data_IF_475710037648
#
_entry.id   IF_475710037648
#
_cell.length_a   1.000
_cell.length_b   1.000
_cell.length_c   1.000
_cell.angle_alpha   90.00
_cell.angle_beta   90.00
_cell.angle_gamma   90.00
#
_symmetry.space_group_name_H-M   'P 1'
#
loop_
_entity.id
_entity.type
_entity.pdbx_description
1 polymer ?
#
# COMPACT_ATOMS: atom_id res chain seq x y z
N UNK A 1 30.63 19.56 -11.88
CA UNK A 1 29.04 19.15 -12.37
C UNK A 1 28.42 18.82 -10.89
N UNK A 2 27.90 20.21 -10.74
CA UNK A 2 27.17 20.61 -9.74
C UNK A 2 25.32 19.85 -10.30
N UNK A 3 25.44 18.59 -9.29
CA UNK A 3 24.08 17.80 -8.95
C UNK A 3 22.91 18.58 -8.35
N UNK A 4 22.30 19.85 -9.47
CA UNK A 4 21.37 19.93 -8.84
C UNK A 4 20.55 19.28 -8.25
N UNK A 5 20.24 19.36 -6.83
CA UNK A 5 19.16 18.40 -6.33
C UNK A 5 18.37 18.67 -6.51
N UNK A 6 17.35 18.09 -7.62
CA UNK A 6 16.18 17.90 -7.95
C UNK A 6 15.12 17.30 -7.28
N UNK A 7 14.42 17.18 -6.77
CA UNK A 7 13.47 16.30 -6.02
C UNK A 7 12.67 16.13 -7.63
N UNK A 8 12.21 14.58 -7.02
CA UNK A 8 11.13 14.13 -8.39
C UNK A 8 9.86 15.18 -8.26
N UNK A 9 9.63 15.60 -9.54
CA UNK A 9 8.26 16.42 -10.02
C UNK A 9 6.85 16.23 -9.06
N UNK A 10 6.97 14.89 -8.43
CA UNK A 10 5.97 13.38 -7.94
C UNK A 10 6.17 12.54 -6.38
N UNK A 11 7.38 13.70 -5.65
CA UNK A 11 6.93 12.85 -3.88
C UNK A 11 6.18 13.37 -3.54
N UNK A 12 5.18 12.54 -2.70
CA UNK A 12 4.12 13.19 -1.69
C UNK A 12 4.94 13.39 -0.51
N UNK A 13 5.47 14.59 -0.38
CA UNK A 13 6.34 15.01 0.83
C UNK A 13 5.57 14.88 2.26
N UNK A 14 6.30 14.67 3.06
CA UNK A 14 5.78 14.28 4.23
C UNK A 14 6.26 15.46 5.29
N UNK A 15 5.76 15.68 6.01
CA UNK A 15 6.05 16.84 7.45
C UNK A 15 5.62 16.63 8.63
N UNK A 16 5.84 16.26 9.66
CA UNK A 16 5.20 15.95 10.99
C UNK A 16 4.33 14.86 11.36
N UNK A 17 4.16 13.89 9.72
CA UNK A 17 3.10 12.62 9.77
C UNK A 17 3.78 12.00 10.69
N UNK A 18 2.73 11.17 11.31
CA UNK A 18 3.05 10.16 12.43
C UNK A 18 3.71 8.97 12.09
N UNK A 19 4.80 8.31 12.58
CA UNK A 19 5.38 6.65 12.07
C UNK A 19 4.33 5.90 11.75
N UNK A 20 3.13 5.73 11.96
CA UNK A 20 2.43 4.70 11.60
C UNK A 20 1.94 4.90 10.17
N UNK A 21 1.53 6.25 9.92
CA UNK A 21 1.11 6.46 9.01
C UNK A 21 2.04 6.61 7.84
N UNK A 22 3.13 7.12 7.72
CA UNK A 22 4.43 7.47 7.06
C UNK A 22 4.57 5.62 6.57
N UNK A 23 4.94 4.80 7.64
CA UNK A 23 4.84 2.83 7.48
C UNK A 23 3.64 2.53 6.30
N UNK A 24 2.46 2.55 6.74
CA UNK A 24 1.26 2.73 6.10
C UNK A 24 1.41 3.11 4.52
N UNK A 25 1.49 4.15 4.34
CA UNK A 25 2.28 4.68 3.01
C UNK A 25 2.80 4.23 2.44
N UNK A 26 4.02 3.70 2.56
CA UNK A 26 5.32 2.92 2.34
C UNK A 26 4.58 1.69 1.71
N UNK A 27 3.74 0.94 2.67
CA UNK A 27 3.39 -0.25 2.38
C UNK A 27 2.25 -0.65 1.41
N UNK A 28 1.53 0.81 1.12
CA UNK A 28 0.38 1.00 -0.07
C UNK A 28 1.40 0.93 -1.48
N UNK A 29 2.61 0.85 -0.91
CA UNK A 29 3.46 1.41 -2.54
C UNK A 29 3.37 3.01 -2.90
N UNK A 30 3.12 4.12 -2.05
CA UNK A 30 3.27 5.05 -2.23
C UNK A 30 4.67 5.43 -2.27
N UNK A 31 4.75 6.40 -3.40
CA UNK A 31 6.12 7.40 -3.68
C UNK A 31 6.06 8.25 -2.36
N UNK A 32 6.64 8.37 -1.20
CA UNK A 32 6.50 9.17 -0.24
C UNK A 32 8.50 9.94 0.34
N UNK A 33 8.12 10.94 0.60
CA UNK A 33 9.68 11.34 1.16
C UNK A 33 9.35 12.11 2.11
N UNK A 34 9.67 11.55 3.40
CA UNK A 34 9.84 12.82 4.29
C UNK A 34 11.02 13.70 4.57
N UNK A 35 10.35 15.02 4.70
CA UNK A 35 11.10 16.16 5.10
C UNK A 35 12.20 15.76 6.44
N UNK A 36 13.08 15.92 6.41
CA UNK A 36 13.82 15.90 7.74
C UNK A 36 13.81 16.97 8.11
N UNK A 37 13.14 17.40 9.21
CA UNK A 37 13.49 18.63 10.24
C UNK A 37 13.31 19.97 10.23
N UNK A 38 13.51 20.22 8.59
CA UNK A 38 13.63 21.67 8.20
C UNK A 38 13.34 22.06 7.03
N UNK A 39 12.47 22.91 6.40
CA UNK A 39 11.69 23.23 5.52
C UNK A 39 12.90 24.20 4.08
N UNK A 40 13.61 24.31 4.88
CA UNK A 40 14.69 24.66 4.05
C UNK A 40 15.19 24.31 3.09
N UNK A 41 15.12 22.63 3.09
CA UNK A 41 15.34 21.87 2.35
C UNK A 41 14.19 22.30 0.79
N UNK A 42 13.21 22.89 1.14
CA UNK A 42 12.38 23.54 -0.02
C UNK A 42 13.22 24.75 -0.46
N UNK A 43 13.79 25.53 0.35
CA UNK A 43 14.28 26.70 -0.08
C UNK A 43 14.97 26.66 -1.26
N UNK A 44 14.81 26.91 -3.09
CA UNK A 44 15.07 26.97 -4.38
C UNK A 44 14.65 26.16 -5.19
N UNK A 45 13.77 25.27 -4.20
CA UNK A 45 12.72 24.58 -4.78
C UNK A 45 11.70 25.21 -6.13
N UNK A 46 11.36 24.55 -7.32
CA UNK A 46 10.71 24.82 -8.31
C UNK A 46 9.76 24.36 -8.32
N UNK A 47 8.74 24.70 -7.57
CA UNK A 47 7.74 24.17 -7.67
C UNK A 47 6.97 23.06 -9.28
N UNK A 48 7.18 21.75 -8.85
CA UNK A 48 5.99 21.20 -10.09
C UNK A 48 4.61 21.64 -9.89
N UNK A 49 3.95 21.47 -10.79
CA UNK A 49 2.09 21.77 -10.75
C UNK A 49 1.82 20.36 -9.79
N UNK A 50 2.50 19.47 -9.49
CA UNK A 50 2.03 17.91 -8.91
C UNK A 50 2.77 17.32 -7.90
N UNK A 51 3.44 18.24 -7.20
CA UNK A 51 4.22 18.25 -5.83
C UNK A 51 3.04 18.45 -4.85
N UNK A 52 2.79 17.59 -3.77
CA UNK A 52 1.77 17.58 -2.76
C UNK A 52 2.93 17.32 -1.14
N UNK A 53 2.14 18.37 -0.32
CA UNK A 53 2.64 18.29 1.41
C UNK A 53 1.41 18.11 2.28
N UNK A 54 1.77 16.76 2.51
CA UNK A 54 1.18 16.00 3.51
C UNK A 54 1.65 16.57 4.90
N UNK A 55 0.66 16.99 5.45
CA UNK A 55 1.45 17.46 7.05
C UNK A 55 0.66 16.75 8.41
N UNK A 56 1.47 16.57 9.33
CA UNK A 56 0.77 15.67 10.44
C UNK A 56 -0.53 16.65 11.05
N UNK A 57 0.24 18.06 11.09
CA UNK A 57 -1.41 18.93 11.63
C UNK A 57 -0.58 20.25 11.16
N UNK A 58 -1.12 21.31 10.31
CA UNK A 58 -0.70 22.71 10.15
C UNK A 58 -0.69 23.62 11.09
N UNK A 59 -1.05 23.28 12.28
CA UNK A 59 -0.77 23.61 13.68
C UNK A 59 0.56 23.45 14.03
N UNK A 60 1.43 22.66 13.44
CA UNK A 60 2.71 22.51 14.06
C UNK A 60 3.46 23.47 13.09
N UNK A 61 3.70 24.38 12.37
CA UNK A 61 4.11 25.45 11.65
C UNK A 61 4.47 26.76 12.00
N UNK A 62 5.21 27.43 12.07
CA UNK A 62 5.27 28.66 12.60
C UNK A 62 5.01 29.62 11.42
N UNK A 63 4.66 30.97 11.34
CA UNK A 63 4.21 31.84 10.27
C UNK A 63 5.62 31.67 8.96
N UNK A 64 6.91 32.15 9.56
CA UNK A 64 8.02 31.69 8.66
C UNK A 64 7.71 30.65 7.88
N UNK A 65 7.66 29.85 8.32
CA UNK A 65 7.37 27.99 7.41
C UNK A 65 6.11 28.19 6.63
N UNK A 66 5.17 28.75 6.90
CA UNK A 66 3.75 28.66 6.43
C UNK A 66 4.13 29.97 5.00
N UNK A 67 4.79 30.77 5.21
CA UNK A 67 5.19 31.60 4.34
C UNK A 67 6.20 31.30 2.92
N UNK A 68 7.19 30.11 3.93
CA UNK A 68 7.93 29.61 2.57
C UNK A 68 7.42 28.48 2.07
N UNK A 69 6.33 27.88 2.44
CA UNK A 69 5.44 26.92 1.93
C UNK A 69 4.47 27.38 0.80
N UNK A 70 4.08 29.14 1.04
CA UNK A 70 3.31 29.55 0.22
C UNK A 70 3.99 29.80 -0.84
N UNK A 71 4.92 30.39 -0.69
CA UNK A 71 6.38 31.13 -1.82
C UNK A 71 6.44 29.64 -2.39
N UNK A 72 6.67 28.78 -1.97
CA UNK A 72 6.58 27.43 -3.00
C UNK A 72 5.32 26.51 -3.58
N UNK A 73 4.31 27.13 -3.61
CA UNK A 73 2.83 26.89 -4.22
C UNK A 73 2.55 25.62 -4.67
N UNK A 74 2.89 24.73 -3.11
CA UNK A 74 2.66 23.75 -3.08
C UNK A 74 1.78 22.88 -2.24
N UNK A 75 0.28 22.63 -2.91
CA UNK A 75 -0.82 22.67 -1.93
C UNK A 75 -0.09 21.34 -0.97
N UNK A 76 -1.08 22.33 0.37
CA UNK A 76 -1.13 21.68 1.50
C UNK A 76 -1.79 20.82 1.75
N UNK A 77 -1.95 19.28 2.31
CA UNK A 77 -3.46 18.98 3.25
C UNK A 77 -2.85 18.20 4.06
N UNK A 78 -4.05 18.81 4.94
CA UNK A 78 -3.58 18.61 6.41
C UNK A 78 -4.39 17.20 6.88
N UNK A 79 -3.54 16.37 7.54
CA UNK A 79 -3.95 15.23 7.47
C UNK A 79 -4.67 14.93 8.78
N UNK A 80 -4.68 15.97 10.01
CA UNK A 80 -5.56 15.88 10.88
C UNK A 80 -6.95 16.35 10.19
N UNK A 81 -7.38 16.38 9.18
CA UNK A 81 -9.38 16.96 8.53
C UNK A 81 -9.43 15.17 8.35
N UNK A 82 -8.87 14.54 8.24
CA UNK A 82 -9.30 13.14 8.14
C UNK A 82 -9.43 12.33 10.11
N UNK A 83 -9.35 13.08 10.87
CA UNK A 83 -9.76 12.50 12.34
C UNK A 83 -10.69 12.79 12.31
N UNK A 84 -11.98 12.78 12.86
CA UNK A 84 -13.28 12.81 13.30
C UNK A 84 -13.69 13.17 14.56
N UNK A 85 -12.39 13.40 15.18
CA UNK A 85 -12.16 13.39 17.07
C UNK A 85 -11.28 14.47 17.62
N UNK A 86 -11.73 16.17 17.19
CA UNK A 86 -10.85 16.56 18.36
C UNK A 86 -9.42 16.52 18.24
N UNK A 87 -8.57 16.02 17.29
CA UNK A 87 -7.02 15.93 17.38
C UNK A 87 -6.55 17.48 17.28
N UNK A 88 -5.93 17.67 19.04
CA UNK A 88 -4.91 18.51 18.82
C UNK A 88 -3.11 18.09 17.75
N UNK A 89 -3.31 18.69 16.63
CA UNK A 89 -2.11 18.67 15.88
C UNK A 89 -0.80 18.37 16.98
N UNK A 90 0.23 17.88 16.52
CA UNK A 90 1.76 17.54 17.29
C UNK A 90 2.70 19.00 17.68
N UNK A 91 3.26 19.33 18.92
CA UNK A 91 4.00 20.43 18.52
C UNK A 91 5.60 20.28 17.38
N UNK A 92 6.31 21.32 17.50
CA UNK A 92 7.57 21.10 16.67
C UNK A 92 8.61 20.72 17.68
N UNK A 93 8.82 20.50 18.94
CA UNK A 93 9.59 19.59 19.24
C UNK A 93 9.30 18.14 19.38
N UNK A 94 8.08 18.09 19.51
CA UNK A 94 7.47 16.88 18.82
C UNK A 94 7.70 15.80 17.46
N UNK A 95 7.91 17.00 16.17
CA UNK A 95 7.99 16.96 14.90
C UNK A 95 9.36 16.04 15.00
N UNK A 96 10.51 16.33 15.33
CA UNK A 96 11.88 16.04 14.90
C UNK A 96 11.84 14.74 16.24
N UNK A 97 11.23 13.57 16.23
CA UNK A 97 11.04 12.54 17.71
C UNK A 97 10.47 11.62 16.47
N UNK A 98 11.06 10.74 16.12
CA UNK A 98 9.84 9.35 15.61
C UNK A 98 9.12 8.94 17.32
N UNK A 99 7.72 9.46 16.67
CA UNK A 99 7.15 9.31 17.89
C UNK A 99 6.01 8.06 17.20
N UNK A 100 5.82 6.99 17.98
CA UNK A 100 4.62 6.17 17.67
C UNK A 100 3.72 6.19 17.91
N UNK A 101 2.84 7.67 18.48
CA UNK A 101 1.63 7.92 18.85
C UNK A 101 0.76 9.19 17.56
N UNK A 102 0.53 8.93 17.04
CA UNK A 102 -0.16 10.30 15.62
C UNK A 102 -1.39 10.52 16.41
N UNK A 103 -1.99 11.54 16.03
CA UNK A 103 -3.71 11.81 16.00
C UNK A 103 -4.10 11.33 14.62
N UNK A 104 -3.79 10.65 13.96
CA UNK A 104 -4.29 9.88 12.62
C UNK A 104 -3.66 8.66 12.79
N UNK A 105 -4.57 7.67 12.66
CA UNK A 105 -5.04 6.35 12.16
C UNK A 105 -5.29 5.80 10.83
N UNK A 106 -3.66 5.31 10.90
CA UNK A 106 -3.96 4.66 9.37
C UNK A 106 -4.66 3.02 9.35
N UNK A 107 -6.11 3.53 8.38
CA UNK A 107 -6.89 2.57 8.11
C UNK A 107 -7.32 2.61 6.70
N UNK A 108 -8.47 2.07 6.22
CA UNK A 108 -8.70 1.37 5.06
C UNK A 108 -9.43 3.40 4.56
N UNK A 109 -10.13 4.01 5.44
CA UNK A 109 -11.06 5.02 5.13
C UNK A 109 -10.03 6.63 5.15
N UNK A 110 -8.58 5.89 5.13
CA UNK A 110 -7.84 7.07 5.48
C UNK A 110 -7.30 7.55 3.54
N UNK A 111 -6.98 6.09 3.31
CA UNK A 111 -6.80 5.64 1.85
C UNK A 111 -7.48 6.60 0.82
N UNK A 112 -9.11 5.95 1.06
CA UNK A 112 -9.68 6.30 0.79
C UNK A 112 -9.84 8.57 0.32
N UNK A 113 -9.95 8.70 1.79
CA UNK A 113 -10.12 10.23 1.94
C UNK A 113 -8.74 10.78 1.16
N UNK A 114 -7.67 10.04 1.46
CA UNK A 114 -6.17 11.14 0.83
C UNK A 114 -5.95 10.56 -0.24
N UNK A 115 -6.66 9.65 -1.39
CA UNK A 115 -6.65 9.46 -2.69
C UNK A 115 -7.54 10.63 -3.08
N UNK A 116 -8.35 10.74 -2.79
CA UNK A 116 -9.73 11.44 -3.17
C UNK A 116 -9.28 13.20 -2.84
N UNK A 117 -8.82 13.60 -1.59
CA UNK A 117 -8.34 14.64 -1.80
C UNK A 117 -7.03 15.26 -2.50
N UNK A 118 -6.01 14.23 -3.39
CA UNK A 118 -5.13 14.07 -3.53
C UNK A 118 -5.42 14.90 -5.53
N UNK A 119 -6.59 13.62 -5.81
CA UNK A 119 -7.29 14.03 -6.67
C UNK A 119 -7.81 15.38 -7.36
N UNK A 120 -8.43 15.87 -5.94
CA UNK A 120 -9.16 17.25 -5.76
C UNK A 120 -8.10 18.00 -5.87
N UNK A 121 -6.45 18.11 -5.71
CA UNK A 121 -5.74 18.85 -5.39
C UNK A 121 -4.78 19.24 -6.81
N UNK A 122 -5.77 18.65 -7.98
CA UNK A 122 -5.15 18.40 -9.30
C UNK A 122 -3.88 16.90 -9.55
N UNK A 123 -3.76 16.33 -8.44
CA UNK A 123 -2.90 15.18 -8.39
C UNK A 123 -3.20 14.02 -9.03
N UNK A 124 -2.49 12.81 -9.02
CA UNK A 124 -2.43 11.88 -9.99
C UNK A 124 -2.16 10.36 -8.38
N UNK A 125 -3.12 9.45 -8.17
CA UNK A 125 -3.23 8.31 -7.15
C UNK A 125 -1.92 7.18 -7.96
N UNK A 126 -1.02 7.31 -7.47
CA UNK A 126 -0.13 6.70 -7.75
C UNK A 126 0.82 5.50 -6.97
N UNK A 127 0.64 4.53 -7.56
CA UNK A 127 1.65 3.37 -6.16
C UNK A 127 2.29 2.51 -6.88
N UNK A 128 2.91 1.31 -6.43
CA UNK A 128 3.22 0.24 -7.29
C UNK A 128 2.32 -0.90 -6.70
N UNK A 129 2.08 -1.91 -7.39
CA UNK A 129 1.16 -2.67 -8.02
C UNK A 129 0.72 -3.50 -6.53
N UNK A 130 0.36 -3.99 -6.01
CA UNK A 130 0.63 -5.37 -4.54
C UNK A 130 0.86 -6.59 -5.85
N UNK A 131 0.98 -6.87 -7.11
CA UNK A 131 1.03 -8.43 -7.62
C UNK A 131 2.43 -8.01 -8.57
N UNK A 132 3.08 -8.69 -8.84
CA UNK A 132 4.03 -8.66 -10.03
C UNK A 132 3.31 -8.29 -11.38
N UNK A 133 3.63 -7.91 -12.45
CA UNK A 133 2.66 -7.99 -13.81
C UNK A 133 2.77 -8.91 -14.26
N UNK A 134 1.33 -9.24 -14.87
CA UNK A 134 0.05 -8.86 -15.61
C UNK A 134 -0.53 -8.62 -14.32
N UNK A 135 -0.44 -9.48 -13.26
CA UNK A 135 -1.28 -9.86 -12.51
C UNK A 135 -1.93 -9.23 -11.51
N UNK A 136 -3.71 -9.63 -11.39
CA UNK A 136 -4.22 -8.70 -10.74
C UNK A 136 -5.18 -9.25 -9.04
N UNK A 137 -4.49 -10.21 -9.08
CA UNK A 137 -4.94 -11.41 -7.32
C UNK A 137 -3.72 -11.99 -7.56
N UNK A 138 -4.02 -13.02 -6.51
CA UNK A 138 -2.94 -13.70 -6.12
C UNK A 138 -4.13 -14.97 -5.47
N UNK A 139 -3.70 -16.26 -5.65
CA UNK A 139 -4.23 -17.51 -5.35
C UNK A 139 -3.09 -18.29 -4.86
N UNK A 140 -2.41 -18.33 -3.34
CA UNK A 140 -1.24 -19.30 -3.10
C UNK A 140 -1.59 -20.48 -2.12
N UNK A 141 -1.38 -21.33 -3.02
CA UNK A 141 -0.89 -23.01 -2.05
C UNK A 141 0.10 -23.15 -0.69
N UNK A 142 0.05 -24.41 -0.37
CA UNK A 142 1.07 -24.78 0.54
C UNK A 142 1.05 -23.83 1.43
N UNK A 143 0.50 -24.22 3.02
CA UNK A 143 1.44 -24.01 4.14
C UNK A 143 2.76 -23.79 3.90
N UNK A 144 3.36 -22.74 3.60
CA UNK A 144 4.72 -22.79 4.13
C UNK A 144 5.40 -23.72 4.96
N UNK A 145 6.55 -24.42 4.93
CA UNK A 145 7.41 -25.33 5.63
C UNK A 145 7.62 -23.83 6.74
N UNK A 146 7.58 -22.81 6.26
CA UNK A 146 7.58 -21.82 7.66
C UNK A 146 6.91 -21.29 8.99
N UNK A 147 5.88 -22.72 8.92
CA UNK A 147 5.25 -22.27 10.12
C UNK A 147 5.78 -22.16 11.14
N UNK A 148 7.30 -22.26 11.40
CA UNK A 148 8.01 -22.00 12.84
C UNK A 148 8.65 -20.48 12.04
N UNK A 149 9.56 -20.21 11.30
CA UNK A 149 10.09 -18.95 10.63
C UNK A 149 9.80 -18.07 9.91
N UNK A 150 8.26 -17.98 10.06
CA UNK A 150 7.60 -16.71 9.77
C UNK A 150 8.20 -15.07 10.81
N UNK A 151 8.28 -15.54 11.91
CA UNK A 151 9.30 -14.74 13.07
C UNK A 151 10.60 -14.15 12.07
N UNK A 152 10.89 -14.67 11.45
CA UNK A 152 11.95 -14.08 10.78
C UNK A 152 11.97 -13.17 9.92
N UNK A 153 10.39 -13.29 9.27
CA UNK A 153 10.14 -12.72 8.04
C UNK A 153 9.33 -11.52 8.63
N UNK A 154 8.69 -11.94 9.84
CA UNK A 154 7.62 -10.50 10.50
C UNK A 154 8.70 -9.59 11.00
N UNK A 155 9.68 -9.90 11.45
CA UNK A 155 10.69 -8.25 11.73
C UNK A 155 11.01 -7.34 10.70
N UNK A 156 10.48 -7.57 9.26
CA UNK A 156 10.77 -6.62 7.90
C UNK A 156 9.12 -6.45 7.45
N UNK A 157 7.96 -7.71 8.14
CA UNK A 157 6.84 -6.96 7.56
C UNK A 157 5.86 -6.10 8.82
N UNK A 158 5.70 -4.46 8.48
CA UNK A 158 4.46 -4.00 8.64
C UNK A 158 5.06 -3.99 10.40
N UNK A 159 4.61 -2.30 11.13
CA UNK A 159 3.77 -2.14 12.54
C UNK A 159 2.32 -2.49 12.37
N UNK A 160 1.69 -2.97 11.75
CA UNK A 160 0.61 -3.81 11.49
C UNK A 160 0.85 -5.03 11.31
N UNK A 161 0.51 -6.17 12.16
CA UNK A 161 0.63 -7.66 12.49
C UNK A 161 -0.55 -8.00 12.02
N UNK A 162 -0.20 -8.76 10.63
CA UNK A 162 -1.42 -9.26 9.67
C UNK A 162 -0.94 -10.93 10.22
N UNK A 163 -2.20 -11.30 10.66
CA UNK A 163 -2.41 -12.91 11.36
C UNK A 163 -2.72 -13.38 9.64
N UNK A 164 -1.94 -14.46 9.11
CA UNK A 164 -2.42 -15.41 8.36
C UNK A 164 -3.70 -15.63 8.58
N UNK A 165 -4.61 -15.82 8.90
CA UNK A 165 -5.82 -15.89 9.22
C UNK A 165 -7.12 -14.97 7.96
N UNK A 166 -6.56 -13.72 7.84
CA UNK A 166 -6.91 -12.85 6.88
C UNK A 166 -6.66 -13.25 5.48
N UNK A 167 -6.11 -14.30 5.34
CA UNK A 167 -5.14 -14.60 4.05
C UNK A 167 -6.40 -15.73 3.54
N UNK A 168 -6.69 -16.52 4.84
CA UNK A 168 -7.39 -17.47 4.40
C UNK A 168 -8.81 -17.60 3.75
N UNK A 169 -9.26 -18.47 3.37
CA UNK A 169 -10.60 -18.85 2.33
C UNK A 169 -11.38 -19.60 3.55
N UNK A 170 -12.74 -18.78 3.80
CA UNK A 170 -13.07 -19.55 5.82
C UNK A 170 -13.92 -20.51 4.37
N UNK A 171 -14.71 -20.39 3.39
CA UNK A 171 -15.44 -21.34 2.97
C UNK A 171 -14.68 -22.83 2.45
N UNK A 172 -13.35 -22.79 2.38
CA UNK A 172 -11.93 -23.67 2.08
C UNK A 172 -12.46 -25.08 3.44
N UNK A 173 -12.59 -24.26 4.64
CA UNK A 173 -12.93 -25.26 5.44
C UNK A 173 -13.98 -25.86 5.63
N UNK A 174 -15.31 -25.50 4.96
CA UNK A 174 -16.47 -26.05 4.80
C UNK A 174 -16.21 -27.01 3.87
N UNK A 175 -15.78 -26.68 2.41
CA UNK A 175 -15.73 -27.50 1.35
C UNK A 175 -15.01 -28.72 1.89
N UNK A 176 -13.57 -28.95 2.38
CA UNK A 176 -13.05 -29.52 3.04
C UNK A 176 -13.94 -30.57 3.69
N UNK A 177 -14.96 -29.94 4.89
CA UNK A 177 -15.56 -30.96 5.29
C UNK A 177 -16.71 -31.63 4.71
N UNK A 178 -17.13 -30.94 4.26
CA UNK A 178 -18.38 -31.97 2.78
C UNK A 178 -18.40 -31.28 1.98
N UNK A 179 -17.53 -32.17 0.85
CA UNK A 179 -17.26 -31.20 -0.48
C UNK A 179 -18.87 -32.24 -1.26
N UNK A 180 -19.77 -30.75 -1.38
CA UNK A 180 -20.93 -31.04 -2.17
C UNK A 180 -21.23 -30.08 -3.02
N UNK A 181 -22.24 -29.58 -3.91
CA UNK A 181 -22.40 -29.01 -5.28
C UNK A 181 -22.66 -26.96 -4.71
N UNK A 182 -22.96 -27.36 -3.15
CA UNK A 182 -23.33 -25.92 -2.54
C UNK A 182 -22.06 -25.58 -1.52
N UNK A 183 -20.87 -26.13 -1.14
CA UNK A 183 -19.83 -25.55 -0.78
C UNK A 183 -18.45 -25.57 -1.42
N UNK A 184 -18.94 -25.91 -2.96
CA UNK A 184 -17.76 -26.09 -3.81
C UNK A 184 -18.19 -24.45 -4.56
N UNK A 185 -20.09 -24.31 -4.74
CA UNK A 185 -20.13 -23.33 -5.39
C UNK A 185 -20.11 -21.84 -4.15
N UNK A 186 -20.23 -21.94 -2.97
CA UNK A 186 -19.64 -21.21 -1.73
C UNK A 186 -18.09 -20.42 -2.08
N UNK A 187 -17.42 -21.69 -2.38
CA UNK A 187 -15.74 -21.60 -2.22
C UNK A 187 -15.90 -21.09 -3.48
N UNK A 188 -15.90 -21.49 -4.61
CA UNK A 188 -15.97 -20.26 -5.75
C UNK A 188 -16.29 -19.11 -5.97
N UNK A 189 -17.94 -18.90 -5.04
CA UNK A 189 -18.11 -17.66 -4.72
C UNK A 189 -17.10 -16.12 -4.04
N UNK A 190 -16.43 -17.00 -3.02
CA UNK A 190 -15.70 -16.35 -2.40
C UNK A 190 -14.29 -16.11 -2.73
N UNK A 191 -13.77 -17.12 -3.94
CA UNK A 191 -12.47 -16.84 -4.56
C UNK A 191 -12.92 -15.50 -5.79
N UNK A 192 -14.14 -15.79 -6.04
CA UNK A 192 -14.17 -14.38 -7.37
C UNK A 192 -14.55 -13.29 -6.79
N UNK A 193 -14.76 -13.03 -5.31
CA UNK A 193 -15.19 -11.76 -4.68
C UNK A 193 -14.03 -11.54 -4.18
N UNK A 194 -12.94 -12.22 -3.90
CA UNK A 194 -11.43 -11.65 -3.36
C UNK A 194 -10.87 -11.31 -4.52
N UNK A 195 -10.41 -11.90 -5.58
CA UNK A 195 -10.15 -11.73 -6.70
C UNK A 195 -10.95 -10.09 -7.32
N UNK A 196 -12.46 -9.72 -7.41
CA UNK A 196 -12.40 -8.52 -7.68
C UNK A 196 -12.15 -7.30 -6.76
N UNK A 197 -11.96 -7.72 -5.67
CA UNK A 197 -11.90 -6.85 -4.59
C UNK A 197 -10.02 -6.96 -4.69
N UNK A 198 -9.37 -7.57 -5.43
CA UNK A 198 -7.87 -7.25 -5.40
C UNK A 198 -7.12 -8.18 -3.91
N UNK A 199 -7.97 -8.98 -3.08
CA UNK A 199 -7.52 -9.42 -1.95
C UNK A 199 -6.52 -10.86 -2.54
N UNK A 200 -5.51 -10.56 -1.46
CA UNK A 200 -4.61 -12.20 -1.64
C UNK A 200 -5.77 -13.31 -1.30
N UNK A 201 -5.68 -14.22 -1.51
CA UNK A 201 -6.01 -15.62 -1.00
C UNK A 201 -5.02 -17.01 -0.87
N UNK A 202 -5.00 -17.25 0.56
CA UNK A 202 -4.15 -18.55 0.91
C UNK A 202 -5.52 -19.51 1.05
N UNK A 203 -5.36 -20.90 0.16
CA UNK A 203 -5.36 -22.09 0.49
C UNK A 203 -4.76 -23.08 0.88
N UNK A 204 -4.45 -23.49 2.51
CA UNK A 204 -4.19 -24.33 3.63
C UNK A 204 -4.35 -25.62 3.42
N UNK A 205 -5.18 -26.19 2.62
CA UNK A 205 -5.40 -27.15 2.87
C UNK A 205 -5.21 -27.85 1.41
N UNK A 206 -4.27 -27.03 0.09
CA UNK A 206 -4.11 -27.24 -0.88
C UNK A 206 -2.12 -27.16 -0.60
N UNK A 207 -1.68 -28.52 -1.27
CA UNK A 207 -0.41 -29.01 -0.95
C UNK A 207 0.46 -28.28 -1.93
N UNK A 208 -0.27 -28.29 -3.05
CA UNK A 208 0.68 -28.44 -4.75
C UNK A 208 0.41 -27.63 -5.63
N UNK A 209 0.62 -27.16 -6.63
CA UNK A 209 0.00 -26.36 -7.75
C UNK A 209 -0.83 -27.27 -9.04
N UNK A 210 -0.48 -29.34 -8.31
CA UNK A 210 -1.31 -29.68 -9.22
C UNK A 210 -3.00 -29.69 -8.32
N UNK A 211 -2.62 -30.06 -6.63
CA UNK A 211 -4.04 -30.09 -6.16
C UNK A 211 -4.98 -28.75 -6.45
N UNK A 212 -4.05 -27.41 -6.56
CA UNK A 212 -4.67 -26.21 -6.76
C UNK A 212 -5.28 -26.34 -8.17
N UNK A 213 -5.00 -26.90 -9.24
CA UNK A 213 -6.06 -27.39 -10.37
C UNK A 213 -6.65 -28.29 -10.40
N UNK A 214 -6.58 -29.46 -9.62
CA UNK A 214 -7.71 -30.39 -9.73
C UNK A 214 -8.48 -29.55 -8.93
N UNK A 215 -8.56 -28.49 -7.84
CA UNK A 215 -9.61 -27.88 -7.07
C UNK A 215 -10.06 -27.05 -7.78
N UNK A 216 -9.70 -26.32 -8.95
CA UNK A 216 -10.24 -25.73 -10.08
C UNK A 216 -11.27 -26.04 -10.97
N UNK A 217 -10.65 -27.49 -11.27
CA UNK A 217 -11.85 -28.04 -11.53
C UNK A 217 -13.05 -28.70 -11.02
N UNK A 218 -13.35 -29.00 -9.51
CA UNK A 218 -13.79 -29.20 -8.87
C UNK A 218 -14.96 -28.60 -8.24
N UNK A 219 -14.54 -27.47 -8.27
CA UNK A 219 -15.41 -25.95 -8.29
C UNK A 219 -15.87 -25.45 -9.32
N UNK A 220 -15.41 -25.78 -10.78
CA UNK A 220 -15.75 -25.27 -11.78
C UNK A 220 -15.11 -23.68 -11.43
N UNK A 221 -14.41 -23.52 -11.63
CA UNK A 221 -13.56 -22.28 -11.71
C UNK A 221 -12.99 -22.21 -12.96
N UNK A 222 -13.54 -21.47 -13.87
CA UNK A 222 -13.04 -20.91 -15.08
C UNK A 222 -11.11 -19.79 -15.18
N UNK A 223 -10.86 -19.91 -15.31
CA UNK A 223 -9.26 -18.82 -15.68
C UNK A 223 -10.05 -17.70 -16.47
N UNK A 224 -11.54 -17.32 -17.11
CA UNK A 224 -12.04 -16.36 -17.40
C UNK A 224 -12.52 -15.35 -16.42
N UNK A 225 -13.20 -16.25 -15.15
CA UNK A 225 -14.12 -16.04 -13.95
C UNK A 225 -12.83 -14.67 -13.04
N UNK A 226 -11.96 -15.14 -13.23
CA UNK A 226 -10.26 -14.46 -12.80
C UNK A 226 -9.25 -14.40 -13.99
N UNK A 227 -9.17 -13.17 -14.56
CA UNK A 227 -8.40 -13.50 -15.71
C UNK A 227 -6.87 -12.71 -14.86
N UNK A 228 -5.89 -13.28 -15.47
CA UNK A 228 -3.93 -12.49 -14.36
C UNK A 228 -4.45 -12.90 -13.10
N UNK A 229 -5.32 -13.35 -12.48
CA UNK A 229 -4.86 -14.51 -10.87
C UNK A 229 -3.53 -14.86 -11.52
N UNK A 230 -2.50 -14.59 -9.91
CA UNK A 230 -1.43 -14.82 -9.75
C UNK A 230 -1.33 -16.65 -9.15
N UNK A 231 -1.32 -17.87 -9.73
CA UNK A 231 -1.09 -18.88 -8.63
C UNK A 231 0.30 -19.35 -8.72
N UNK A 232 0.61 -19.18 -7.36
CA UNK A 232 2.02 -19.42 -6.42
C UNK A 232 1.85 -19.98 -5.25
N UNK A 233 2.97 -20.60 -4.88
CA UNK A 233 2.75 -20.68 -3.33
C UNK A 233 3.06 -19.85 -2.02
N UNK A 234 2.80 -19.70 -0.83
CA UNK A 234 3.01 -18.44 -0.12
C UNK A 234 3.76 -18.04 -0.12
N UNK A 235 5.11 -18.81 -0.14
CA UNK A 235 6.61 -18.52 0.63
C UNK A 235 6.77 -17.54 -0.94
N UNK A 236 6.46 -17.94 -2.28
CA UNK A 236 6.87 -17.12 -3.04
C UNK A 236 5.85 -15.55 -3.59
N UNK A 237 4.96 -15.21 -3.02
CA UNK A 237 3.93 -14.47 -2.33
C UNK A 237 4.96 -13.68 -1.55
N UNK A 238 5.19 -14.19 -0.35
CA UNK A 238 5.83 -13.24 0.13
C UNK A 238 6.55 -13.44 0.10
N UNK A 239 7.74 -13.40 -0.52
CA UNK A 239 9.04 -13.32 -1.05
C UNK A 239 8.83 -11.72 -1.94
N UNK A 240 7.80 -12.17 -3.17
CA UNK A 240 7.44 -10.68 -3.97
C UNK A 240 6.94 -10.04 -2.94
N UNK A 241 6.72 -10.02 -1.73
CA UNK A 241 5.79 -8.68 -1.05
C UNK A 241 6.98 -7.99 -0.13
N UNK A 242 7.81 -8.78 0.29
CA UNK A 242 9.31 -8.03 1.12
C UNK A 242 10.24 -7.53 -0.14
N UNK A 243 10.34 -8.41 -1.14
CA UNK A 243 10.84 -7.15 -1.76
C UNK A 243 10.42 -5.71 -2.74
N UNK A 244 9.05 -6.10 -3.02
CA UNK A 244 8.10 -4.70 -3.42
C UNK A 244 8.57 -3.75 -1.92
N UNK A 245 8.32 -3.94 -0.68
CA UNK A 245 8.36 -2.83 0.05
C UNK A 245 10.22 -2.12 0.21
N UNK A 246 11.15 -2.97 -0.72
CA UNK A 246 12.57 -2.03 -0.40
C UNK A 246 12.80 -1.62 -2.00
N UNK A 247 11.75 -1.37 -2.87
CA UNK A 247 11.69 -0.59 -3.91
C UNK A 247 11.77 0.81 -3.94
N UNK A 248 12.25 1.45 -4.60
CA UNK A 248 12.52 2.78 -4.68
C UNK A 248 11.71 3.25 -5.91
N UNK A 249 10.45 4.26 -5.93
CA UNK A 249 10.64 4.65 -7.33
C UNK A 249 10.65 5.80 -7.36
N UNK A 250 11.07 7.04 -8.27
CA UNK A 250 10.46 8.49 -8.65
C UNK A 250 9.91 8.14 -9.87
N UNK A 251 9.10 9.29 -9.55
CA UNK A 251 7.70 9.78 -10.66
C UNK A 251 7.59 11.07 -11.07
N UNK A 252 8.21 11.32 -12.57
CA UNK A 252 8.10 12.91 -12.83
C UNK A 252 6.69 12.99 -14.00
N UNK A 253 6.47 14.18 -14.09
CA UNK A 253 5.35 14.24 -14.96
C UNK A 253 5.41 14.64 -16.42
N UNK A 254 5.59 14.40 -17.55
CA UNK A 254 6.26 14.87 -19.08
C UNK A 254 4.63 15.49 -19.24
N UNK A 255 4.86 16.16 -20.16
CA UNK A 255 3.87 16.52 -21.12
C UNK A 255 2.53 15.68 -21.51
N UNK A 256 3.45 14.37 -22.00
CA UNK A 256 2.12 13.33 -22.99
C UNK A 256 2.24 12.26 -21.89
N UNK A 257 2.71 12.40 -20.76
CA UNK A 257 2.84 10.68 -20.24
C UNK A 257 3.41 11.28 -18.71
N UNK A 258 4.25 10.36 -17.98
CA UNK A 258 4.94 9.83 -16.54
C UNK A 258 6.42 9.39 -17.02
N UNK A 259 7.39 10.52 -16.73
CA UNK A 259 8.64 9.39 -16.34
C UNK A 259 8.61 8.60 -14.95
N UNK A 260 9.62 7.36 -14.84
CA UNK A 260 9.39 6.91 -13.79
C UNK A 260 10.95 5.81 -13.69
N UNK A 261 11.57 6.47 -12.29
CA UNK A 261 12.75 5.85 -12.14
C UNK A 261 12.51 5.12 -10.65
N UNK A 262 12.39 3.41 -11.21
CA UNK A 262 12.31 2.48 -10.40
C UNK A 262 14.27 1.86 -9.94
N UNK A 263 14.21 1.45 -8.54
CA UNK A 263 15.53 1.04 -8.16
C UNK A 263 15.23 -0.01 -7.47
N UNK A 264 16.11 -1.09 -7.21
CA UNK A 264 16.13 -2.21 -6.25
C UNK A 264 16.03 -3.59 -6.86
N UNK A 265 16.03 -5.31 -6.15
CA UNK A 265 16.34 -6.41 -7.13
C UNK A 265 15.21 -6.96 -7.12
N UNK A 266 14.79 -7.11 -8.36
CA UNK A 266 13.35 -7.40 -8.84
C UNK A 266 13.51 -9.05 -8.47
N UNK A 267 14.33 -9.98 -8.30
CA UNK A 267 14.44 -11.48 -8.39
C UNK A 267 13.73 -12.20 -9.62
N UNK A 268 13.81 -11.77 -10.71
CA UNK A 268 12.85 -12.12 -12.17
C UNK A 268 11.22 -11.67 -11.73
N UNK A 269 10.41 -11.30 -10.73
CA UNK A 269 9.41 -10.35 -10.76
C UNK A 269 9.32 -8.88 -11.85
N UNK A 270 8.37 -8.95 -12.17
CA UNK A 270 8.17 -7.74 -12.66
C UNK A 270 7.29 -6.73 -12.17
N UNK A 271 8.04 -5.60 -11.48
CA UNK A 271 6.93 -4.56 -10.77
C UNK A 271 5.87 -4.12 -12.12
N UNK A 272 5.12 -3.25 -11.51
CA UNK A 272 4.33 -2.50 -11.87
C UNK A 272 3.59 -1.56 -11.11
N UNK A 273 3.23 0.05 -11.98
CA UNK A 273 2.75 1.24 -11.35
C UNK A 273 1.50 0.55 -11.59
N UNK A 274 0.31 1.14 -10.56
CA UNK A 274 -1.14 1.27 -10.41
C UNK A 274 -1.04 2.91 -10.33
N UNK A 275 -2.42 3.17 -11.54
CA UNK A 275 -2.39 4.41 -11.54
C UNK A 275 -4.05 4.61 -11.61
N UNK A 276 -4.72 5.59 -10.80
CA UNK A 276 -5.95 5.73 -10.33
C UNK A 276 -6.68 7.17 -11.05
N UNK A 277 -7.34 6.80 -11.15
CA UNK A 277 -8.59 7.72 -12.47
C UNK A 277 -9.47 7.69 -11.31
N UNK A 278 -9.87 8.67 -10.46
CA UNK A 278 -11.86 8.13 -9.42
C UNK A 278 -11.46 6.56 -9.78
N UNK A 279 -12.54 5.91 -9.88
CA UNK A 279 -13.03 4.50 -9.42
C UNK A 279 -12.28 3.57 -10.83
N UNK A 280 -11.64 4.56 -11.87
CA UNK A 280 -10.69 3.41 -12.98
C UNK A 280 -9.28 3.52 -12.31
N UNK A 281 -8.52 2.09 -12.80
CA UNK A 281 -7.05 2.17 -12.80
C UNK A 281 -6.26 1.39 -14.13
N UNK A 282 -5.57 1.50 -13.99
CA UNK A 282 -4.92 0.97 -15.03
C UNK A 282 -3.23 0.47 -14.31
N UNK A 283 -2.38 -0.29 -15.28
CA UNK A 283 -1.66 -1.22 -14.64
C UNK A 283 -0.94 -1.54 -16.03
N UNK A 284 0.65 -0.48 -15.20
CA UNK A 284 1.71 -0.69 -15.73
C UNK A 284 2.93 -1.08 -15.50
N UNK A 285 3.27 -2.03 -16.65
CA UNK A 285 5.02 -3.06 -16.24
C UNK A 285 6.21 -1.88 -16.13
N UNK A 286 6.70 -2.06 -14.89
CA UNK A 286 8.32 -1.13 -14.99
C UNK A 286 9.25 -1.78 -15.38
N UNK A 287 10.46 -1.36 -15.94
CA UNK A 287 11.51 -2.40 -15.87
C UNK A 287 12.75 -1.46 -15.13
N UNK A 288 13.51 -2.16 -14.60
CA UNK A 288 14.65 -1.23 -14.33
C UNK A 288 15.14 -0.20 -14.41
N UNK A 289 15.43 0.99 -13.77
CA UNK A 289 15.82 2.26 -14.24
C UNK A 289 14.99 3.26 -15.00
N UNK A 290 14.95 3.84 -15.88
CA UNK A 290 13.57 4.83 -16.73
C UNK A 290 12.69 4.29 -17.30
N UNK A 291 11.22 4.46 -17.38
CA UNK A 291 10.34 3.96 -17.99
C UNK A 291 9.56 5.35 -18.19
N UNK A 292 9.14 4.92 -19.68
CA UNK A 292 7.99 6.04 -19.49
C UNK A 292 6.74 5.56 -19.80
N UNK A 293 5.87 6.22 -19.38
CA UNK A 293 4.45 6.07 -19.04
C UNK A 293 3.22 6.83 -20.12
N UNK A 294 2.70 6.64 -21.51
CA UNK A 294 2.51 7.82 -21.64
C UNK A 294 0.43 7.85 -21.99
N UNK A 295 -0.08 8.75 -21.15
CA UNK A 295 -1.18 8.84 -21.17
C UNK A 295 -2.16 8.37 -22.09
N UNK A 296 -1.80 8.37 -23.45
CA UNK A 296 -2.69 7.97 -24.75
C UNK A 296 -2.81 6.49 -24.68
N UNK A 297 -1.52 5.63 -24.44
CA UNK A 297 -1.39 4.30 -24.23
C UNK A 297 -1.68 3.46 -23.12
N UNK A 298 -1.95 4.42 -22.04
CA UNK A 298 -2.28 3.81 -20.98
C UNK A 298 -3.93 3.49 -20.96
N UNK A 299 -4.11 2.12 -20.95
CA UNK A 299 -5.79 1.50 -20.51
C UNK A 299 -6.13 1.69 -19.23
N UNK A 300 -7.10 2.02 -19.01
CA UNK A 300 -7.92 2.25 -17.66
C UNK A 300 -8.98 1.55 -17.73
N UNK A 301 -9.08 0.77 -16.72
CA UNK A 301 -10.44 -0.13 -16.32
C UNK A 301 -11.42 0.16 -15.07
N UNK A 302 -12.39 0.29 -15.44
CA UNK A 302 -13.25 0.53 -13.98
C UNK A 302 -13.03 -0.55 -13.05
N UNK A 303 -12.70 -0.47 -11.52
CA UNK A 303 -12.36 -1.17 -11.12
C UNK A 303 -13.37 -0.83 -9.08
N UNK A 304 -14.18 -0.56 -9.41
CA UNK A 304 -15.09 -0.39 -8.44
C UNK A 304 -14.85 -0.90 -7.40
N UNK A 305 -15.18 -2.15 -7.26
CA UNK A 305 -14.46 -3.40 -6.08
C UNK A 305 -13.55 -3.07 -5.31
N UNK A 306 -12.37 -2.42 -5.86
CA UNK A 306 -11.07 -2.51 -5.53
C UNK A 306 -10.72 -1.27 -4.55
N UNK A 307 -9.89 -1.44 -3.51
CA UNK A 307 -9.47 -0.53 -2.41
C UNK A 307 -8.02 0.25 -3.21
N UNK A 308 -8.21 1.48 -3.02
CA UNK A 308 -6.88 2.35 -3.86
C UNK A 308 -6.09 2.04 -3.08
N UNK A 309 -5.85 1.54 -1.92
CA UNK A 309 -4.77 1.51 -1.04
C UNK A 309 -4.16 0.06 -1.27
N UNK A 310 -4.66 -0.91 -1.99
CA UNK A 310 -4.62 -2.54 -2.25
C UNK A 310 -4.88 -3.01 -1.01
N UNK A 311 -4.92 -4.09 -0.74
CA UNK A 311 -5.35 -5.41 -0.03
C UNK A 311 -4.46 -4.87 1.32
N UNK A 312 -3.54 -3.96 1.36
CA UNK A 312 -2.40 -3.35 2.87
C UNK A 312 -3.37 -2.78 3.63
N UNK A 313 -4.63 -1.66 3.11
CA UNK A 313 -5.22 -0.90 3.58
C UNK A 313 -5.95 -1.50 3.96
N UNK A 314 -7.05 -3.23 4.00
CA UNK A 314 -7.75 -3.93 4.29
C UNK A 314 -7.34 -4.44 5.47
N UNK A 315 -6.07 -4.85 5.62
CA UNK A 315 -5.24 -5.26 6.50
C UNK A 315 -5.18 -4.24 7.87
N UNK A 316 -4.57 -2.84 7.53
CA UNK A 316 -4.19 -1.79 8.64
C UNK A 316 -5.77 -1.62 9.39
N UNK A 317 -6.87 -1.72 8.71
CA UNK A 317 -8.37 -1.70 9.15
C UNK A 317 -8.96 -2.74 10.64
N UNK A 318 -8.18 -3.89 10.50
CA UNK A 318 -8.47 -4.89 11.20
C UNK A 318 -7.98 -5.02 12.34
N UNK A 319 -6.39 -4.18 12.89
CA UNK A 319 -5.81 -4.14 13.72
C UNK A 319 -5.45 -2.61 13.97
N UNK A 320 -6.43 -1.87 13.49
CA UNK A 320 -6.34 -0.33 13.68
C UNK A 320 -7.18 -0.37 14.54
N UNK A 321 -8.34 -1.11 15.03
CA UNK A 321 -9.30 -1.08 16.03
C UNK A 321 -8.68 -2.13 17.01
N UNK A 322 -7.81 -1.96 17.71
CA UNK A 322 -7.74 -2.35 19.08
C UNK A 322 -6.74 -1.75 20.17
N UNK A 323 -6.54 -0.61 20.67
CA UNK A 323 -5.96 -0.47 21.71
C UNK A 323 -5.03 0.57 21.85
N UNK A 324 -4.38 2.02 22.25
CA UNK A 324 -2.85 2.53 22.36
C UNK A 324 -2.13 1.05 23.13
N UNK A 325 -1.26 0.68 22.44
CA UNK A 325 -0.06 -0.39 23.65
C UNK A 325 0.74 0.92 24.56
N UNK A 326 0.19 0.61 25.47
CA UNK A 326 0.57 1.31 26.42
C UNK A 326 2.09 0.46 26.66
N UNK A 327 2.82 0.36 26.31
CA UNK A 327 4.05 -0.17 26.88
C UNK A 327 4.27 -0.36 28.24
N UNK A 328 3.94 0.68 29.42
CA UNK A 328 3.82 0.55 31.16
C UNK A 328 3.40 -0.81 31.84
N UNK A 329 2.26 -1.59 30.90
CA UNK A 329 2.01 -2.72 31.44
C UNK A 329 2.77 -4.24 31.70
N UNK A 330 3.41 -4.39 30.68
CA UNK A 330 4.44 -5.43 30.37
C UNK A 330 5.67 -5.32 31.57
N UNK A 331 5.81 -4.30 32.25
CA UNK A 331 6.29 -4.38 33.48
C UNK A 331 6.10 -5.17 34.69
N UNK A 332 4.63 -4.69 34.49
CA UNK A 332 4.04 -5.10 36.09
C UNK A 332 3.47 -6.64 36.13
N UNK A 333 3.07 -7.25 34.87
CA UNK A 333 3.23 -8.78 34.76
C UNK A 333 4.18 -9.47 35.11
N UNK A 334 5.20 -9.43 34.73
CA UNK A 334 6.25 -10.05 35.15
C UNK A 334 7.18 -10.11 36.36
N UNK A 335 6.55 -9.12 37.35
CA UNK A 335 7.05 -9.18 38.67
C UNK A 335 5.91 -9.57 39.59
N UNK A 336 5.22 -10.47 39.51
CA UNK A 336 3.88 -10.59 40.47
C UNK A 336 4.00 -12.39 40.65
#
# INVERSE_FOLDING_TARGET
MSVSRHLPDYPILLAGVSTPVVKGMREMGLSVTELQDDLTYLTGYQSSRWNLLLVGSQKCFNEQELQTLSLCRIPIIDLAEFNNKTGIGRTIPEMSKKANTGVEQFNSQFAVQLKTRIQQSGGAWIRLGDYPYPYQGVICYAESALGNDFREYSNVMSPLTVSLDLLHCKSEAEWQTESNSETQRKLRVELISRYRQGLPVSLSSVSSRLEMTQLFQDIHLDRKQMPLVWVTSLDTFFRWWKLRSEFSVSINRLSTGWETIISGNFEGFSPALQIWRSQHSATVALYRGVNEIRDDATAFANNPERHPGGFSAHWAGVCSSLIPFDFKNFAAAAAS
#
